data_IF_641156702323
#
_entry.id   IF_641156702323
#
_cell.length_a   1.000
_cell.length_b   1.000
_cell.length_c   1.000
_cell.angle_alpha   90.00
_cell.angle_beta   90.00
_cell.angle_gamma   90.00
#
_symmetry.space_group_name_H-M   'P 1'
#
loop_
_entity.id
_entity.type
_entity.pdbx_description
1 polymer ?
#
# COMPACT_ATOMS: atom_id res chain seq x y z
N UNK A 1 -44.75 38.76 80.83
CA UNK A 1 -44.58 37.93 79.31
C UNK A 1 -43.25 38.23 78.82
N UNK A 2 -42.83 36.44 78.91
CA UNK A 2 -41.47 36.64 78.05
C UNK A 2 -41.36 35.86 76.65
N UNK A 3 -40.64 36.73 76.34
CA UNK A 3 -40.78 35.82 74.46
C UNK A 3 -39.57 35.47 74.47
N UNK A 4 -39.15 34.44 74.17
CA UNK A 4 -38.00 33.43 73.91
C UNK A 4 -37.77 33.85 72.23
N UNK A 5 -36.60 34.51 71.84
CA UNK A 5 -36.39 34.21 70.79
C UNK A 5 -35.40 33.07 70.22
N UNK A 6 -36.04 32.32 69.64
CA UNK A 6 -35.02 30.94 68.90
C UNK A 6 -34.42 31.76 67.46
N UNK A 7 -32.88 31.11 68.08
CA UNK A 7 -31.99 31.95 67.06
C UNK A 7 -31.63 30.74 65.76
N UNK A 8 -31.99 30.79 65.07
CA UNK A 8 -32.25 29.28 63.93
C UNK A 8 -30.49 29.15 63.65
N UNK A 9 -29.58 28.41 63.73
CA UNK A 9 -28.86 27.91 63.03
C UNK A 9 -29.00 26.82 61.61
N UNK A 10 -28.38 28.52 60.77
CA UNK A 10 -28.42 27.35 59.46
C UNK A 10 -26.91 26.99 59.16
N UNK A 11 -27.20 25.82 59.35
CA UNK A 11 -25.91 25.00 58.31
C UNK A 11 -25.92 24.96 57.02
N UNK A 12 -24.81 26.06 56.66
CA UNK A 12 -24.19 25.39 55.39
C UNK A 12 -23.39 24.44 54.97
N UNK A 13 -24.43 23.41 54.13
CA UNK A 13 -23.54 22.62 53.46
C UNK A 13 -22.98 22.83 52.46
N UNK A 14 -21.55 22.75 52.81
CA UNK A 14 -20.79 23.24 51.30
C UNK A 14 -20.41 21.94 50.67
N UNK A 15 -21.61 21.77 49.29
CA UNK A 15 -21.42 20.51 48.83
C UNK A 15 -20.27 20.74 47.63
N UNK A 16 -19.12 19.66 48.32
CA UNK A 16 -17.79 19.75 47.32
C UNK A 16 -18.27 18.80 46.02
N UNK A 17 -18.39 19.64 45.11
CA UNK A 17 -18.36 19.02 43.65
C UNK A 17 -17.11 18.46 43.42
N UNK A 18 -17.23 17.38 43.58
CA UNK A 18 -15.83 16.62 42.84
C UNK A 18 -16.08 16.56 41.54
N UNK A 19 -15.82 17.48 40.77
CA UNK A 19 -15.30 17.16 39.11
C UNK A 19 -14.73 16.00 39.14
N UNK A 20 -14.83 14.79 39.08
CA UNK A 20 -14.68 14.25 38.14
C UNK A 20 -13.92 14.36 36.60
N UNK A 21 -13.05 15.14 36.52
CA UNK A 21 -12.21 15.14 34.76
C UNK A 21 -12.38 13.53 34.35
N UNK A 22 -13.46 14.03 33.51
CA UNK A 22 -13.23 12.88 32.27
C UNK A 22 -12.13 13.00 31.64
N UNK A 23 -11.18 12.42 31.82
CA UNK A 23 -9.76 12.71 30.65
C UNK A 23 -10.00 11.60 29.79
N UNK A 24 -10.84 12.54 28.51
CA UNK A 24 -11.06 11.70 27.11
C UNK A 24 -9.59 11.56 26.84
N UNK A 25 -9.11 10.13 27.05
CA UNK A 25 -8.02 9.78 26.22
C UNK A 25 -8.04 9.80 24.71
N UNK A 26 -8.17 10.72 24.25
CA UNK A 26 -8.01 11.22 22.52
C UNK A 26 -6.91 9.74 22.07
N UNK A 27 -6.69 9.15 21.90
CA UNK A 27 -5.40 8.39 21.08
C UNK A 27 -6.16 7.04 20.66
N UNK A 28 -6.35 7.28 19.66
CA UNK A 28 -6.39 6.92 18.29
C UNK A 28 -5.47 7.81 17.05
N UNK A 29 -4.98 8.00 17.14
CA UNK A 29 -4.23 8.55 16.37
C UNK A 29 -4.17 7.43 15.18
N UNK A 30 -5.33 7.76 13.62
CA UNK A 30 -5.20 6.43 13.27
C UNK A 30 -4.36 6.90 11.98
N UNK A 31 -3.42 5.05 12.25
CA UNK A 31 -2.01 5.17 11.86
C UNK A 31 -2.31 5.76 10.08
N UNK A 32 -1.89 6.91 10.04
CA UNK A 32 -2.27 7.22 8.20
C UNK A 32 -1.37 6.67 7.41
N UNK A 33 -2.30 5.90 6.68
CA UNK A 33 -1.74 4.73 5.66
C UNK A 33 -0.68 5.60 4.73
N UNK A 34 -0.02 5.32 4.99
CA UNK A 34 1.57 6.17 4.43
C UNK A 34 1.80 5.64 2.96
N UNK A 35 1.27 5.88 1.97
CA UNK A 35 1.27 5.14 0.62
C UNK A 35 2.75 5.13 0.46
N UNK A 36 3.40 4.34 0.73
CA UNK A 36 5.00 3.94 -0.10
C UNK A 36 4.81 3.46 -1.59
N UNK A 37 6.01 4.68 -2.22
CA UNK A 37 6.14 3.73 -3.93
C UNK A 37 7.61 3.29 -3.93
N UNK A 38 7.52 2.12 -4.19
CA UNK A 38 8.88 1.35 -4.33
C UNK A 38 8.49 1.62 -6.44
N UNK A 39 10.03 1.45 -6.49
CA UNK A 39 10.65 1.32 -7.73
C UNK A 39 11.18 -0.21 -8.31
N UNK A 40 11.14 -1.03 -9.15
CA UNK A 40 12.05 -2.05 -9.92
C UNK A 40 12.07 -1.39 -11.34
N UNK A 41 13.50 -1.12 -11.59
CA UNK A 41 14.04 -1.29 -12.85
C UNK A 41 13.99 -2.84 -14.00
N UNK A 42 13.85 -2.40 -15.13
CA UNK A 42 13.63 -3.80 -16.08
C UNK A 42 14.46 -3.66 -16.97
N UNK A 43 15.47 -4.51 -16.85
CA UNK A 43 16.34 -4.13 -18.23
C UNK A 43 16.77 -6.17 -18.19
N UNK A 44 16.73 -6.14 -20.06
CA UNK A 44 17.01 -7.59 -20.50
C UNK A 44 18.67 -7.85 -20.53
N UNK A 45 19.44 -7.04 -19.60
CA UNK A 45 20.72 -7.76 -19.56
C UNK A 45 20.91 -7.63 -17.96
N UNK A 46 20.51 -7.09 -16.97
CA UNK A 46 19.93 -7.60 -15.86
C UNK A 46 19.12 -8.16 -15.04
N UNK A 47 18.00 -8.18 -15.67
CA UNK A 47 16.28 -8.57 -15.34
C UNK A 47 16.06 -7.34 -14.46
N UNK A 48 15.07 -7.70 -13.28
CA UNK A 48 14.11 -6.46 -12.44
C UNK A 48 15.72 -6.69 -10.95
N UNK A 49 15.51 -5.10 -11.22
CA UNK A 49 16.44 -4.57 -10.20
C UNK A 49 15.18 -3.90 -9.18
N UNK A 50 15.40 -3.93 -7.76
CA UNK A 50 15.89 -5.46 -7.30
C UNK A 50 15.04 -6.72 -7.89
N UNK A 51 15.72 -7.98 -8.31
CA UNK A 51 15.32 -8.88 -8.10
C UNK A 51 13.39 -9.84 -7.07
N UNK A 52 13.72 -8.80 -6.08
CA UNK A 52 13.26 -9.24 -4.78
C UNK A 52 12.93 -8.28 -4.04
N UNK A 53 11.55 -7.35 -4.18
CA UNK A 53 10.76 -6.38 -3.75
C UNK A 53 10.25 -6.74 -2.41
N UNK A 54 11.10 -6.34 -1.05
CA UNK A 54 10.35 -6.51 0.28
C UNK A 54 9.02 -5.07 0.28
N UNK A 55 8.27 -5.22 1.20
CA UNK A 55 7.61 -3.68 1.59
C UNK A 55 6.48 -4.40 2.18
N UNK A 56 5.46 -3.45 2.78
CA UNK A 56 4.24 -3.68 3.38
C UNK A 56 3.48 -3.51 2.56
N UNK A 57 1.44 -3.61 3.10
CA UNK A 57 0.70 -3.42 2.69
C UNK A 57 0.44 -1.85 2.28
N UNK A 58 -0.11 -1.67 1.25
CA UNK A 58 -0.20 0.00 0.55
C UNK A 58 0.29 0.07 -0.02
N UNK A 59 1.77 -0.33 -0.29
CA UNK A 59 2.99 -0.01 -1.35
C UNK A 59 2.42 -0.40 -2.75
N UNK A 60 2.74 0.64 -3.49
CA UNK A 60 2.36 1.02 -4.86
C UNK A 60 3.68 0.71 -5.76
N UNK A 61 3.84 -0.41 -6.49
CA UNK A 61 5.66 -1.01 -6.88
C UNK A 61 5.34 0.31 -8.48
N UNK A 62 5.96 0.77 -9.03
CA UNK A 62 6.46 0.65 -9.77
C UNK A 62 7.43 -0.18 -11.05
N UNK A 63 7.09 -0.06 -12.12
CA UNK A 63 8.30 -1.56 -13.11
C UNK A 63 8.69 -0.18 -13.99
N UNK A 64 9.74 0.30 -14.48
CA UNK A 64 10.18 1.16 -15.06
C UNK A 64 11.50 0.42 -16.01
N UNK A 65 10.57 0.46 -17.48
CA UNK A 65 11.49 -0.44 -18.76
C UNK A 65 12.87 0.61 -18.54
N UNK A 66 14.00 0.01 -18.39
CA UNK A 66 15.04 0.76 -19.18
C UNK A 66 15.79 -0.68 -20.60
N UNK A 67 14.88 -1.52 -20.95
CA UNK A 67 15.50 -2.03 -22.12
C UNK A 67 15.15 -0.94 -23.37
N UNK A 68 15.84 -1.27 -24.25
CA UNK A 68 15.58 -0.32 -25.60
C UNK A 68 14.04 -1.30 -26.03
N UNK A 69 14.53 -2.97 -25.91
CA UNK A 69 13.29 -3.23 -25.97
C UNK A 69 11.53 -3.33 -25.79
N UNK A 70 10.95 -2.74 -25.90
CA UNK A 70 9.25 -3.06 -25.06
C UNK A 70 9.36 -4.35 -24.60
N UNK A 71 8.83 -4.37 -23.23
CA UNK A 71 8.59 -5.23 -22.04
C UNK A 71 7.06 -5.71 -21.96
N UNK A 72 6.42 -6.94 -21.45
CA UNK A 72 5.55 -7.18 -20.89
C UNK A 72 6.10 -8.04 -19.82
N UNK A 73 4.82 -7.32 -18.81
CA UNK A 73 4.59 -8.20 -17.16
C UNK A 73 3.58 -8.94 -17.09
N UNK A 74 3.92 -10.60 -16.51
CA UNK A 74 3.30 -11.53 -16.36
C UNK A 74 2.93 -11.57 -15.01
N UNK A 75 1.91 -11.00 -14.10
CA UNK A 75 1.98 -12.46 -12.86
C UNK A 75 1.59 -13.77 -12.85
N UNK A 76 2.47 -14.23 -12.11
CA UNK A 76 2.15 -15.98 -12.41
C UNK A 76 0.96 -16.28 -11.17
N UNK A 77 0.32 -15.46 -10.44
CA UNK A 77 -0.84 -15.69 -9.24
C UNK A 77 -1.75 -15.06 -9.76
N UNK A 78 -3.02 -15.77 -9.75
CA UNK A 78 -4.59 -14.94 -9.78
C UNK A 78 -5.19 -14.28 -8.90
N UNK A 79 -3.97 -13.77 -7.56
CA UNK A 79 -4.29 -13.37 -6.44
C UNK A 79 -3.49 -11.85 -6.57
N UNK A 80 -3.84 -10.65 -7.27
CA UNK A 80 -3.11 -9.89 -6.70
C UNK A 80 -4.66 -8.72 -6.45
N UNK A 81 -4.71 -8.17 -5.36
CA UNK A 81 -5.84 -7.34 -4.79
C UNK A 81 -5.37 -5.69 -4.56
N UNK A 82 -5.75 -5.19 -5.10
CA UNK A 82 -5.31 -3.88 -5.39
C UNK A 82 -6.56 -3.10 -4.78
N UNK A 83 -6.25 -2.05 -3.72
CA UNK A 83 -6.67 -0.92 -3.10
C UNK A 83 -6.52 0.58 -3.62
N UNK A 84 -5.54 0.78 -3.90
CA UNK A 84 -5.55 2.03 -4.39
C UNK A 84 -5.79 3.15 -5.26
N UNK A 85 -6.50 2.73 -6.35
CA UNK A 85 -7.33 3.06 -7.33
C UNK A 85 -6.90 2.18 -8.30
N UNK A 86 -6.79 2.32 -9.73
CA UNK A 86 -6.91 1.92 -10.93
C UNK A 86 -5.32 1.54 -10.96
N UNK A 87 -5.04 0.35 -11.54
CA UNK A 87 -3.92 -0.07 -12.25
C UNK A 87 -3.55 0.68 -13.53
N UNK A 88 -2.01 1.31 -13.29
CA UNK A 88 -1.63 1.47 -14.40
C UNK A 88 -0.50 1.01 -15.54
N UNK A 89 -1.35 0.64 -16.67
CA UNK A 89 -0.64 -0.06 -17.56
C UNK A 89 -0.86 -1.76 -17.78
N UNK A 90 -1.64 -2.14 -16.41
CA UNK A 90 -2.06 -3.10 -16.34
C UNK A 90 -3.70 -3.53 -16.38
N UNK A 91 -3.45 -5.01 -16.73
CA UNK A 91 -5.23 -5.54 -16.91
C UNK A 91 -5.34 -6.79 -16.66
N UNK A 92 -6.63 -7.20 -16.32
CA UNK A 92 -6.73 -8.54 -15.88
C UNK A 92 -6.97 -9.66 -17.11
N UNK A 93 -5.72 -10.43 -17.14
CA UNK A 93 -5.91 -11.16 -18.68
C UNK A 93 -6.91 -12.58 -18.39
N UNK A 94 -7.01 -13.18 -19.14
CA UNK A 94 -7.68 -14.39 -19.99
C UNK A 94 -8.10 -15.11 -18.82
N UNK A 95 -6.56 -15.65 -17.90
CA UNK A 95 -6.57 -16.69 -16.54
C UNK A 95 -6.82 -15.95 -15.36
N UNK A 96 -6.93 -14.54 -15.58
CA UNK A 96 -7.47 -14.24 -14.39
C UNK A 96 -6.07 -13.33 -13.60
N UNK A 97 -5.14 -13.48 -14.07
CA UNK A 97 -3.83 -12.76 -14.03
C UNK A 97 -3.62 -11.52 -13.98
N UNK A 98 -2.77 -10.64 -13.43
CA UNK A 98 -2.89 -9.47 -14.44
C UNK A 98 -1.30 -9.70 -14.94
N UNK A 99 -1.53 -9.06 -16.36
CA UNK A 99 -0.72 -8.31 -17.38
C UNK A 99 -0.55 -6.94 -17.66
N UNK A 100 1.08 -6.71 -17.94
CA UNK A 100 1.17 -5.19 -18.29
C UNK A 100 0.61 -5.14 -20.04
N UNK A 101 0.42 -3.69 -20.56
CA UNK A 101 0.64 -3.56 -21.64
C UNK A 101 2.12 -3.56 -21.96
N UNK A 102 2.31 -3.35 -23.19
CA UNK A 102 3.50 -3.32 -23.53
C UNK A 102 4.40 -1.79 -22.83
N UNK A 103 5.52 -2.48 -22.20
CA UNK A 103 5.84 -0.80 -21.51
C UNK A 103 7.29 -0.63 -22.49
N UNK A 104 7.35 0.30 -23.17
CA UNK A 104 8.29 1.39 -24.48
C UNK A 104 9.66 1.11 -23.18
N UNK A 105 10.70 1.47 -23.96
CA UNK A 105 11.84 2.38 -23.10
C UNK A 105 11.10 3.42 -22.77
N UNK A 106 12.08 3.48 -21.37
CA UNK A 106 11.47 4.57 -20.08
C UNK A 106 9.95 4.84 -19.81
N UNK A 107 9.04 4.03 -20.69
CA UNK A 107 7.87 3.47 -19.98
C UNK A 107 7.54 2.90 -18.65
N UNK A 108 6.48 2.94 -17.84
CA UNK A 108 5.90 2.67 -16.82
C UNK A 108 4.91 1.84 -16.62
N UNK A 109 4.85 0.63 -15.46
CA UNK A 109 3.26 0.35 -15.25
C UNK A 109 3.29 0.41 -13.92
N UNK A 110 1.98 0.14 -13.07
CA UNK A 110 1.98 0.43 -11.70
C UNK A 110 0.75 -0.34 -11.32
N UNK A 111 1.22 -1.10 -10.11
CA UNK A 111 0.35 -1.93 -9.28
C UNK A 111 0.36 -1.54 -7.64
N UNK A 112 -0.74 -1.26 -7.05
CA UNK A 112 -0.59 -1.29 -5.05
C UNK A 112 -1.13 -2.74 -5.03
N UNK A 113 -0.13 -3.01 -3.77
CA UNK A 113 -0.52 -4.38 -2.90
C UNK A 113 -1.19 -4.24 -1.84
N UNK A 114 -2.13 -4.28 -1.29
CA UNK A 114 -2.87 -4.12 -0.10
C UNK A 114 -3.02 -5.41 0.73
N UNK A 115 -2.72 -6.85 0.43
CA UNK A 115 -2.72 -7.90 1.33
C UNK A 115 -1.24 -8.05 1.38
N UNK A 116 -0.56 -8.85 2.27
CA UNK A 116 0.39 -9.55 2.64
C UNK A 116 0.69 -10.98 1.81
N UNK A 117 1.39 -11.13 1.20
CA UNK A 117 1.79 -12.32 0.29
C UNK A 117 2.60 -12.28 -0.75
N UNK A 118 3.27 -13.29 -1.28
CA UNK A 118 4.78 -13.49 -2.10
C UNK A 118 4.20 -13.63 -3.51
N UNK A 119 4.47 -12.42 -4.08
CA UNK A 119 3.73 -12.59 -5.78
C UNK A 119 4.93 -12.18 -6.61
N UNK A 120 4.95 -13.62 -7.13
CA UNK A 120 6.00 -13.81 -8.68
C UNK A 120 5.19 -13.34 -10.00
N UNK A 121 6.51 -12.52 -10.71
CA UNK A 121 6.26 -12.35 -11.98
C UNK A 121 7.18 -12.62 -13.23
N UNK A 122 6.88 -12.64 -13.85
CA UNK A 122 8.04 -13.00 -15.14
C UNK A 122 7.91 -11.60 -15.59
N UNK A 123 8.79 -11.39 -16.56
CA UNK A 123 8.57 -10.29 -17.54
C UNK A 123 9.56 -10.52 -18.89
N UNK A 124 8.87 -10.10 -20.00
CA UNK A 124 9.37 -10.62 -21.24
C UNK A 124 9.44 -9.33 -22.28
N UNK A 125 10.95 -9.57 -23.12
CA UNK A 125 11.02 -8.59 -23.80
C UNK A 125 11.48 -8.97 -25.20
N UNK A 126 9.80 -7.90 -26.08
CA UNK A 126 10.08 -8.76 -27.33
C UNK A 126 11.54 -8.24 -27.79
N UNK A 127 12.33 -8.79 -28.48
CA UNK A 127 13.28 -8.38 -28.93
C UNK A 127 13.04 -7.75 -30.42
N UNK A 128 13.10 -6.84 -31.03
CA UNK A 128 12.77 -5.86 -32.59
C UNK A 128 13.77 -6.36 -33.23
N UNK A 129 15.24 -6.84 -33.05
CA UNK A 129 16.12 -7.04 -34.36
C UNK A 129 16.47 -8.17 -33.96
N UNK A 130 16.83 -9.29 -33.71
CA UNK A 130 16.87 -10.30 -34.28
C UNK A 130 15.91 -11.53 -33.81
N UNK A 131 15.87 -12.62 -34.92
CA UNK A 131 14.77 -13.69 -34.40
C UNK A 131 15.45 -14.50 -33.59
N UNK A 132 14.93 -14.43 -32.50
CA UNK A 132 14.82 -15.37 -31.95
C UNK A 132 15.15 -15.14 -30.22
N UNK A 133 15.16 -14.79 -29.17
CA UNK A 133 14.50 -15.40 -27.89
C UNK A 133 13.91 -14.03 -27.11
N UNK A 134 12.54 -14.34 -27.16
CA UNK A 134 11.99 -13.89 -25.95
C UNK A 134 12.85 -14.35 -24.56
N UNK A 135 13.33 -12.87 -24.30
CA UNK A 135 14.13 -13.21 -22.88
C UNK A 135 13.21 -12.91 -21.42
N UNK A 136 13.10 -13.87 -20.98
CA UNK A 136 12.05 -13.80 -19.79
C UNK A 136 12.84 -13.76 -18.67
N UNK A 137 13.01 -13.22 -17.92
CA UNK A 137 13.05 -12.64 -16.53
C UNK A 137 12.14 -12.68 -15.37
N UNK A 138 12.66 -13.16 -14.39
CA UNK A 138 11.84 -13.26 -12.93
C UNK A 138 12.03 -12.28 -11.85
N UNK A 139 11.14 -11.61 -11.55
CA UNK A 139 10.91 -10.96 -10.53
C UNK A 139 9.74 -11.49 -9.07
N UNK A 140 9.83 -11.04 -7.78
CA UNK A 140 9.46 -11.29 -6.56
C UNK A 140 9.30 -9.70 -5.87
N UNK A 141 7.80 -9.87 -5.57
CA UNK A 141 7.13 -8.72 -4.69
C UNK A 141 6.86 -9.85 -3.24
N UNK A 142 7.25 -9.53 -2.14
CA UNK A 142 6.78 -9.71 -0.82
C UNK A 142 6.19 -8.76 0.08
N UNK A 143 5.24 -8.79 0.43
CA UNK A 143 4.74 -8.15 1.21
C UNK A 143 4.28 -8.53 2.74
N UNK A 144 4.93 -7.87 3.19
CA UNK A 144 4.98 -8.41 4.68
C UNK A 144 3.78 -7.50 5.31
#
# INVERSE_FOLDING_TARGET
MKKKAYVGLTTIIMGLYFLAGFSFAAGNEAEELKIINKIITLSTNQGAQPTTLESRPGTTVIWVNQSRDPVEILFLDKKVTLACGSPVNFFIGKDGAYESAKIPFGGTASLCFTETGKFDYVFKASATYYPLREQEHRGIIWIK
#
